data_IF_378058092422
#
_entry.id   IF_378058092422
#
_cell.length_a   1.000
_cell.length_b   1.000
_cell.length_c   1.000
_cell.angle_alpha   90.00
_cell.angle_beta   90.00
_cell.angle_gamma   90.00
#
_symmetry.space_group_name_H-M   'P 1'
#
loop_
_entity.id
_entity.type
_entity.pdbx_description
1 polymer ?
#
# COMPACT_ATOMS: atom_id res chain seq x y z
N UNK A 1 -15.17 -2.69 -22.37
CA UNK A 1 -16.39 -3.65 -21.68
C UNK A 1 -16.21 -3.64 -20.34
N UNK A 2 -16.79 -3.05 -19.38
CA UNK A 2 -16.46 -2.53 -17.86
C UNK A 2 -16.60 -3.93 -16.80
N UNK A 3 -16.27 -4.26 -16.03
CA UNK A 3 -16.07 -5.57 -15.26
C UNK A 3 -17.62 -5.41 -14.43
N UNK A 4 -18.33 -4.40 -14.62
CA UNK A 4 -19.82 -4.45 -13.99
C UNK A 4 -20.74 -4.93 -14.76
N UNK A 5 -20.74 -5.14 -16.05
CA UNK A 5 -21.34 -5.46 -17.38
C UNK A 5 -21.76 -6.83 -17.33
N UNK A 6 -20.32 -7.53 -17.24
CA UNK A 6 -19.98 -9.00 -16.78
C UNK A 6 -20.84 -9.69 -15.40
N UNK A 7 -20.88 -8.78 -14.24
CA UNK A 7 -21.30 -9.14 -13.21
C UNK A 7 -23.22 -9.03 -13.50
N UNK A 8 -23.28 -7.42 -14.08
CA UNK A 8 -24.45 -7.71 -14.26
C UNK A 8 -25.32 -9.03 -15.23
N UNK A 9 -24.25 -9.60 -16.04
CA UNK A 9 -24.74 -10.70 -16.97
C UNK A 9 -24.88 -11.86 -16.41
N UNK A 10 -23.33 -11.93 -15.08
CA UNK A 10 -23.45 -13.08 -14.38
C UNK A 10 -24.98 -13.47 -13.74
N UNK A 11 -25.33 -12.09 -13.25
CA UNK A 11 -26.80 -11.93 -12.36
C UNK A 11 -28.09 -12.61 -12.81
N UNK A 12 -28.26 -12.02 -13.84
CA UNK A 12 -29.12 -12.20 -14.91
C UNK A 12 -28.98 -14.24 -15.43
N UNK A 13 -28.26 -14.57 -15.87
CA UNK A 13 -27.95 -15.95 -15.94
C UNK A 13 -27.85 -17.03 -14.76
N UNK A 14 -27.59 -16.61 -13.63
CA UNK A 14 -28.28 -17.44 -12.02
C UNK A 14 -29.84 -17.29 -12.15
N UNK A 15 -29.94 -16.00 -12.20
CA UNK A 15 -31.48 -15.76 -12.02
C UNK A 15 -32.76 -16.87 -12.99
N UNK A 16 -31.86 -17.22 -13.82
CA UNK A 16 -32.51 -18.21 -14.89
C UNK A 16 -32.32 -19.66 -14.87
N UNK A 17 -31.75 -20.11 -13.95
CA UNK A 17 -30.94 -21.24 -13.21
C UNK A 17 -31.84 -22.00 -12.45
N UNK A 18 -32.71 -21.23 -11.38
CA UNK A 18 -33.25 -21.32 -9.96
C UNK A 18 -34.48 -20.68 -10.22
N UNK A 19 -35.27 -21.09 -11.29
CA UNK A 19 -36.97 -20.56 -11.40
C UNK A 19 -37.71 -20.64 -10.21
N UNK A 20 -37.99 -19.38 -9.90
CA UNK A 20 -39.26 -18.66 -9.13
C UNK A 20 -39.02 -19.31 -7.32
N UNK A 21 -38.05 -19.50 -6.84
CA UNK A 21 -37.84 -19.42 -5.41
C UNK A 21 -37.01 -18.39 -5.07
N UNK A 22 -37.82 -17.06 -5.25
CA UNK A 22 -37.22 -16.36 -4.61
C UNK A 22 -36.88 -15.47 -3.42
N UNK A 23 -37.21 -16.90 -2.23
CA UNK A 23 -36.23 -16.62 -1.08
C UNK A 23 -34.97 -17.06 -0.90
N UNK A 24 -34.40 -18.05 -1.53
CA UNK A 24 -32.99 -18.34 -2.17
C UNK A 24 -32.59 -17.54 -2.45
N UNK A 25 -32.45 -17.17 -3.68
CA UNK A 25 -31.54 -16.00 -4.02
C UNK A 25 -31.72 -14.65 -3.50
N UNK A 26 -32.88 -14.25 -3.07
CA UNK A 26 -32.62 -13.31 -2.35
C UNK A 26 -31.59 -13.20 -0.65
N UNK A 27 -31.82 -15.07 -0.24
CA UNK A 27 -31.18 -14.25 1.16
C UNK A 27 -29.14 -14.87 0.51
N UNK A 28 -29.41 -15.93 -0.67
CA UNK A 28 -27.79 -15.60 -1.33
C UNK A 28 -27.02 -14.27 -1.80
N UNK A 29 -28.38 -13.66 -2.63
CA UNK A 29 -28.30 -12.02 -3.07
C UNK A 29 -27.65 -11.24 -1.68
N UNK A 30 -28.21 -11.09 -0.69
CA UNK A 30 -28.21 -10.54 0.57
C UNK A 30 -26.65 -10.36 1.67
N UNK A 31 -26.39 -11.88 1.37
CA UNK A 31 -25.03 -12.37 2.05
C UNK A 31 -24.24 -12.39 0.98
N UNK A 32 -23.90 -12.09 -0.17
CA UNK A 32 -22.93 -11.70 -1.16
C UNK A 32 -22.72 -10.51 -1.41
N UNK A 33 -23.94 -9.78 -1.47
CA UNK A 33 -23.99 -8.24 -1.64
C UNK A 33 -23.05 -7.64 -0.49
N UNK A 34 -23.67 -7.83 0.88
CA UNK A 34 -22.88 -7.57 1.94
C UNK A 34 -20.97 -7.87 2.08
N UNK A 35 -21.37 -9.07 1.47
CA UNK A 35 -19.38 -9.64 1.21
C UNK A 35 -19.03 -9.02 0.20
N UNK A 36 -19.53 -8.71 -0.95
CA UNK A 36 -19.16 -7.80 -2.16
C UNK A 36 -19.42 -6.16 -1.67
N UNK A 37 -19.84 -6.10 -0.81
CA UNK A 37 -19.93 -4.45 -0.54
C UNK A 37 -18.54 -3.80 0.29
N UNK A 38 -18.60 -4.98 1.12
CA UNK A 38 -17.08 -4.51 2.42
C UNK A 38 -15.93 -4.74 1.25
N UNK A 39 -16.16 -5.91 0.60
CA UNK A 39 -14.91 -6.09 -0.03
C UNK A 39 -14.52 -4.81 -1.03
N UNK A 40 -15.69 -4.50 -1.95
CA UNK A 40 -15.84 -3.62 -3.15
C UNK A 40 -15.41 -2.27 -1.88
N UNK A 41 -15.88 -1.49 -0.41
CA UNK A 41 -15.53 -0.85 0.42
C UNK A 41 -13.94 -0.94 0.43
N UNK A 42 -13.78 -2.02 1.30
CA UNK A 42 -12.39 -2.72 1.23
C UNK A 42 -11.43 -2.20 0.16
N UNK A 43 -11.92 -2.36 -1.17
CA UNK A 43 -11.09 -1.96 -2.04
C UNK A 43 -11.00 -0.81 -2.57
N UNK A 44 -12.14 0.37 -2.75
CA UNK A 44 -12.04 1.78 -3.00
C UNK A 44 -11.32 1.96 -1.42
N UNK A 45 -11.71 2.12 -0.20
CA UNK A 45 -10.79 2.42 0.53
C UNK A 45 -9.38 2.10 0.78
N UNK A 46 -8.79 0.77 0.39
CA UNK A 46 -7.35 0.73 -0.07
C UNK A 46 -7.06 1.63 -1.16
N UNK A 47 -7.86 2.11 -2.29
CA UNK A 47 -7.64 2.65 -3.67
C UNK A 47 -7.51 4.13 -2.94
N UNK A 48 -8.73 4.80 -2.40
CA UNK A 48 -8.65 5.69 -2.11
C UNK A 48 -7.13 6.25 -1.09
N UNK A 49 -6.84 5.00 0.10
CA UNK A 49 -5.76 5.48 0.43
C UNK A 49 -4.11 5.39 -0.40
N UNK A 50 -4.21 4.52 -1.34
CA UNK A 50 -3.16 4.34 -2.28
C UNK A 50 -2.92 5.56 -3.03
N UNK A 51 -4.16 6.60 -2.87
CA UNK A 51 -4.20 7.51 -3.97
C UNK A 51 -3.73 9.05 -3.20
N UNK A 52 -4.24 8.92 -1.79
CA UNK A 52 -3.99 9.72 -0.86
C UNK A 52 -2.44 9.93 -0.33
N UNK A 53 -2.15 8.52 -0.28
CA UNK A 53 -0.87 8.09 0.29
C UNK A 53 0.58 8.69 -0.95
N UNK A 54 -0.31 8.70 -2.36
CA UNK A 54 0.80 9.03 -3.45
C UNK A 54 0.77 10.20 -3.53
N UNK A 55 -0.34 11.27 -3.61
CA UNK A 55 -0.35 12.68 -3.42
C UNK A 55 0.87 12.68 -2.31
N UNK A 56 0.73 12.35 -0.83
CA UNK A 56 1.65 13.02 0.02
C UNK A 56 3.09 13.20 -0.15
N UNK A 57 3.01 11.23 -0.96
CA UNK A 57 4.58 10.91 -0.96
C UNK A 57 5.39 11.81 -2.04
N UNK A 58 4.49 12.17 -3.44
CA UNK A 58 4.91 12.90 -4.52
C UNK A 58 5.09 14.50 -4.29
N UNK A 59 4.69 15.15 -3.27
CA UNK A 59 5.01 16.74 -2.77
C UNK A 59 5.95 16.53 -1.58
N UNK A 60 6.68 15.36 -1.19
CA UNK A 60 7.22 15.35 -0.13
C UNK A 60 8.79 14.85 -0.43
N UNK A 61 9.21 14.87 -1.98
CA UNK A 61 10.67 14.17 -2.43
C UNK A 61 11.52 15.13 -2.10
N UNK A 62 12.35 15.38 -1.71
CA UNK A 62 13.45 16.24 -1.73
C UNK A 62 14.46 15.32 -2.30
N UNK A 63 15.41 16.15 -3.77
CA UNK A 63 16.51 15.72 -4.16
C UNK A 63 17.71 15.83 -3.69
N UNK A 64 18.83 15.77 -3.38
CA UNK A 64 20.36 16.18 -2.83
C UNK A 64 21.04 15.83 -4.05
N UNK A 65 21.31 16.62 -4.53
CA UNK A 65 22.51 16.23 -5.54
C UNK A 65 24.06 15.92 -4.59
N UNK A 66 24.63 14.53 -4.74
CA UNK A 66 25.06 14.50 -3.97
C UNK A 66 26.73 14.19 -5.20
N UNK A 67 27.76 14.29 -5.03
CA UNK A 67 28.53 14.28 -6.26
C UNK A 67 28.69 12.85 -6.61
N UNK A 68 27.94 11.87 -6.62
CA UNK A 68 28.28 10.77 -6.61
C UNK A 68 26.99 10.26 -6.99
N UNK A 69 26.05 9.86 -6.26
CA UNK A 69 24.77 9.43 -6.41
C UNK A 69 23.58 10.34 -6.08
N UNK A 70 22.39 10.17 -7.02
CA UNK A 70 21.15 11.37 -6.15
C UNK A 70 21.04 10.72 -4.66
N UNK A 71 20.50 11.46 -3.81
CA UNK A 71 19.76 10.82 -2.39
C UNK A 71 18.37 11.65 -2.24
N UNK A 72 17.17 10.83 -2.54
CA UNK A 72 16.37 11.34 -2.10
C UNK A 72 15.38 11.40 -0.43
N UNK A 73 15.07 12.27 -0.05
CA UNK A 73 14.79 12.36 1.00
C UNK A 73 13.17 12.18 0.50
N UNK A 74 12.37 11.60 1.50
CA UNK A 74 11.06 11.53 1.46
C UNK A 74 10.56 11.24 2.50
N UNK A 75 9.47 12.67 3.14
CA UNK A 75 8.77 12.55 3.74
C UNK A 75 7.39 11.58 3.71
N UNK A 76 6.88 11.24 5.07
CA UNK A 76 5.82 10.35 5.04
C UNK A 76 5.18 10.49 6.74
N UNK A 77 3.44 9.96 6.06
CA UNK A 77 3.14 10.40 7.36
C UNK A 77 2.26 9.08 7.93
N UNK A 78 2.17 9.00 9.04
CA UNK A 78 1.64 7.81 9.27
C UNK A 78 -0.07 7.53 8.97
N UNK A 79 -0.21 6.32 8.72
CA UNK A 79 -1.66 6.29 8.12
C UNK A 79 -2.31 6.51 9.25
N UNK A 80 -3.92 7.11 8.70
CA UNK A 80 -4.68 7.36 10.31
C UNK A 80 -5.46 6.16 10.80
N UNK A 81 -5.75 5.91 11.99
CA UNK A 81 -6.17 4.43 12.63
C UNK A 81 -4.96 3.61 12.77
N UNK A 82 -3.65 3.81 12.80
CA UNK A 82 -3.07 3.31 13.40
C UNK A 82 -2.09 3.57 14.35
N UNK A 83 -0.77 2.53 14.98
CA UNK A 83 -0.05 3.22 16.08
C UNK A 83 1.13 4.68 15.57
N UNK A 84 1.02 5.17 14.63
CA UNK A 84 1.75 5.79 14.04
C UNK A 84 0.85 6.92 13.43
N UNK A 85 -0.44 7.41 13.75
CA UNK A 85 -1.38 8.19 13.62
C UNK A 85 -0.84 9.87 13.80
N UNK A 86 -0.61 10.30 12.89
CA UNK A 86 0.25 12.10 12.60
C UNK A 86 1.78 12.21 13.21
N UNK A 87 2.12 11.18 13.38
CA UNK A 87 3.53 10.72 13.26
C UNK A 87 4.35 11.17 12.08
N UNK A 88 4.93 12.14 11.51
CA UNK A 88 5.99 11.94 10.67
C UNK A 88 7.32 11.28 10.77
N UNK A 89 7.55 11.09 9.88
CA UNK A 89 8.51 10.18 9.49
C UNK A 89 9.49 10.54 8.32
N UNK A 90 10.46 10.16 7.73
CA UNK A 90 11.71 10.93 6.96
C UNK A 90 12.69 9.49 6.25
N UNK A 91 11.80 9.34 5.54
CA UNK A 91 13.09 8.04 4.36
C UNK A 91 13.98 8.67 3.73
N UNK A 92 15.30 8.42 4.18
CA UNK A 92 16.45 8.26 2.71
C UNK A 92 16.31 7.15 1.30
N UNK A 93 16.34 7.75 0.88
CA UNK A 93 16.80 6.83 -0.40
C UNK A 93 18.67 7.44 -1.02
N UNK A 94 19.20 6.22 -0.77
CA UNK A 94 20.14 6.34 -1.69
C UNK A 94 20.06 5.14 -2.95
N UNK A 95 20.76 5.74 -3.84
CA UNK A 95 20.86 5.31 -5.35
C UNK A 95 21.95 4.43 -5.61
N UNK A 96 22.47 3.23 -6.04
CA UNK A 96 23.36 2.90 -6.31
C UNK A 96 23.98 3.49 -8.36
N UNK A 97 25.38 3.03 -8.33
CA UNK A 97 25.30 2.91 -9.40
C UNK A 97 24.73 2.24 -10.56
N UNK A 98 24.18 0.91 -10.14
CA UNK A 98 23.70 -0.30 -10.66
C UNK A 98 21.90 -0.13 -11.01
N UNK A 99 21.64 0.94 -10.04
CA UNK A 99 20.27 0.87 -10.14
C UNK A 99 19.86 1.50 -11.66
N UNK A 100 18.27 1.08 -11.76
CA UNK A 100 17.29 0.32 -11.51
C UNK A 100 17.37 -1.18 -11.14
N UNK A 101 19.01 -1.86 -11.31
CA UNK A 101 18.89 -3.72 -11.39
C UNK A 101 18.74 -4.05 -9.91
N UNK A 102 19.81 -2.80 -9.18
CA UNK A 102 19.87 -3.34 -7.94
C UNK A 102 18.29 -2.02 -6.85
N UNK A 103 18.34 -3.01 -5.87
CA UNK A 103 17.61 -1.95 -5.44
C UNK A 103 18.18 -0.62 -4.54
N UNK A 104 17.60 0.42 -4.19
CA UNK A 104 17.63 1.49 -3.38
C UNK A 104 18.05 1.09 -2.00
N UNK A 105 19.25 1.79 -1.27
CA UNK A 105 18.91 1.30 0.10
C UNK A 105 18.34 2.45 0.76
N UNK A 106 16.90 1.75 1.41
CA UNK A 106 16.27 2.85 2.31
C UNK A 106 16.25 2.63 3.66
N UNK A 107 16.18 3.80 4.22
CA UNK A 107 16.71 3.86 5.89
C UNK A 107 15.60 5.01 6.25
N UNK A 108 14.92 4.61 7.64
CA UNK A 108 14.25 5.89 8.40
C UNK A 108 15.20 6.98 8.70
N UNK A 109 15.17 8.03 8.29
CA UNK A 109 16.08 9.14 9.21
C UNK A 109 15.52 9.95 9.86
N UNK A 110 15.89 10.83 10.74
CA UNK A 110 15.34 12.04 11.47
C UNK A 110 15.60 11.68 13.11
N UNK A 111 14.87 12.44 13.69
CA UNK A 111 14.50 12.62 15.36
C UNK A 111 13.45 11.14 15.39
N UNK A 112 12.49 11.14 14.93
CA UNK A 112 11.64 9.98 14.89
C UNK A 112 11.39 8.71 13.86
N UNK A 113 12.14 7.49 14.53
CA UNK A 113 12.18 6.10 13.74
C UNK A 113 10.92 5.37 14.24
N UNK A 114 9.97 4.99 13.22
CA UNK A 114 9.28 4.06 13.94
C UNK A 114 9.65 2.67 14.52
N UNK A 115 8.95 2.39 15.83
CA UNK A 115 9.50 0.72 16.33
C UNK A 115 8.69 -0.41 15.93
N UNK A 116 9.17 -0.81 15.01
CA UNK A 116 8.66 -1.74 14.53
C UNK A 116 9.66 -2.62 14.27
N UNK A 117 8.87 -4.73 14.42
CA UNK A 117 9.79 -5.40 14.34
C UNK A 117 10.62 -6.08 12.97
N UNK A 118 10.36 -5.08 11.90
CA UNK A 118 11.05 -4.98 10.49
C UNK A 118 11.73 -3.90 9.73
N UNK A 119 11.97 -2.93 11.34
CA UNK A 119 12.48 -1.51 11.38
C UNK A 119 14.02 -1.30 12.52
N UNK A 120 14.90 -1.37 12.36
CA UNK A 120 16.33 -1.58 13.11
C UNK A 120 15.87 -0.38 13.65
N UNK A 121 16.61 0.23 15.08
CA UNK A 121 17.26 1.06 15.85
C UNK A 121 18.10 1.89 15.12
N UNK A 122 18.44 1.58 13.94
CA UNK A 122 19.69 2.65 12.90
C UNK A 122 18.82 3.01 12.32
N UNK A 123 17.82 2.48 11.67
CA UNK A 123 16.53 2.93 10.92
C UNK A 123 16.71 2.22 9.18
N UNK A 124 17.48 0.82 9.79
CA UNK A 124 17.69 -0.09 8.56
C UNK A 124 16.28 -0.34 8.84
N UNK A 125 15.53 -0.49 7.34
CA UNK A 125 14.07 -1.56 7.40
C UNK A 125 14.62 -2.73 6.41
N UNK A 126 13.82 -3.81 7.10
CA UNK A 126 13.55 -5.09 6.39
C UNK A 126 12.33 -5.69 5.98
N UNK A 127 12.61 -5.41 4.52
CA UNK A 127 11.10 -5.47 3.30
C UNK A 127 11.92 -6.59 2.27
N UNK A 128 11.41 -7.54 1.55
CA UNK A 128 11.58 -8.58 0.93
C UNK A 128 11.80 -7.79 -0.63
N UNK A 129 10.96 -6.54 -0.93
CA UNK A 129 10.93 -6.24 -2.13
C UNK A 129 12.20 -4.62 -2.00
N UNK A 130 13.13 -4.69 -1.08
CA UNK A 130 14.36 -4.16 -1.21
C UNK A 130 15.46 -5.15 -1.04
N UNK A 131 14.94 -6.10 -1.20
CA UNK A 131 16.33 -7.55 -1.09
C UNK A 131 15.97 -8.38 -2.18
N UNK A 132 15.16 -9.65 -2.01
CA UNK A 132 15.07 -10.92 -2.58
C UNK A 132 13.91 -10.48 -3.48
N UNK A 133 13.18 -10.12 -3.64
CA UNK A 133 12.03 -9.56 -4.17
C UNK A 133 12.06 -8.12 -4.75
N UNK A 134 13.24 -7.62 -5.05
CA UNK A 134 13.27 -6.39 -5.76
C UNK A 134 13.25 -6.58 -7.42
N UNK A 135 12.47 -5.68 -8.32
CA UNK A 135 12.52 -5.39 -9.65
C UNK A 135 12.47 -4.44 -10.05
N UNK A 136 13.20 -4.30 -11.02
CA UNK A 136 13.44 -2.56 -11.73
C UNK A 136 11.85 -1.98 -12.20
N UNK A 137 10.83 -2.52 -12.16
CA UNK A 137 9.33 -2.27 -12.31
C UNK A 137 9.14 -1.45 -10.73
N UNK A 138 9.59 -1.52 -9.52
CA UNK A 138 8.95 -1.36 -8.68
C UNK A 138 9.99 0.27 -8.51
N UNK A 139 8.84 1.27 -8.55
CA UNK A 139 8.84 2.77 -8.41
C UNK A 139 8.88 2.99 -7.02
N UNK A 140 9.59 3.97 -6.49
CA UNK A 140 9.90 4.70 -5.46
C UNK A 140 8.76 4.81 -4.26
N UNK A 141 7.42 4.91 -5.31
CA UNK A 141 6.12 4.97 -4.61
C UNK A 141 5.11 4.08 -4.28
N UNK A 142 6.29 2.68 -5.15
CA UNK A 142 5.41 1.24 -4.15
C UNK A 142 6.15 1.02 -3.23
N UNK A 143 7.62 1.25 -3.24
CA UNK A 143 8.42 0.66 -1.95
C UNK A 143 7.81 1.70 -0.96
N UNK A 144 7.53 3.41 -1.13
CA UNK A 144 7.06 4.08 0.23
C UNK A 144 5.49 3.28 0.35
N UNK A 145 4.79 3.23 -0.54
CA UNK A 145 3.09 2.50 0.07
C UNK A 145 3.80 0.86 0.61
N UNK A 146 4.34 -0.02 0.55
CA UNK A 146 4.91 -1.17 0.93
C UNK A 146 5.51 -0.77 2.42
N UNK A 147 6.17 0.47 2.74
CA UNK A 147 6.47 0.88 4.02
C UNK A 147 5.13 1.02 4.76
N UNK A 148 4.51 1.86 4.13
CA UNK A 148 3.05 2.64 5.13
C UNK A 148 2.16 1.51 5.52
N UNK A 149 2.06 0.40 4.15
CA UNK A 149 1.37 -0.43 4.70
C UNK A 149 2.29 -1.46 5.92
N UNK A 150 3.51 -2.21 5.93
CA UNK A 150 3.96 -2.53 7.07
C UNK A 150 3.93 -2.15 7.89
N UNK A 151 3.77 -0.67 7.97
CA UNK A 151 3.47 -0.06 9.48
C UNK A 151 1.94 0.06 10.07
N UNK A 152 1.41 0.53 9.28
CA UNK A 152 0.09 -0.19 9.46
C UNK A 152 -0.63 -1.30 10.17
N UNK A 153 0.24 -2.29 9.76
CA UNK A 153 0.11 -4.10 9.87
C UNK A 153 0.43 -3.90 11.51
N UNK A 154 1.24 -2.85 11.88
CA UNK A 154 1.23 -3.29 13.29
C UNK A 154 0.64 -3.11 14.80
N UNK A 155 0.15 -3.58 15.61
CA UNK A 155 -0.95 -3.51 16.56
C UNK A 155 -0.03 -3.47 17.89
N UNK A 156 1.12 -3.39 17.82
CA UNK A 156 1.40 -3.03 19.43
C UNK A 156 2.88 -2.27 18.91
N UNK A 157 3.48 -1.11 19.72
CA UNK A 157 5.11 -0.54 19.87
C UNK A 157 5.84 -1.76 21.19
N UNK A 158 6.69 -2.13 20.06
CA UNK A 158 7.14 -3.13 21.45
C UNK A 158 8.73 -2.31 21.71
#
# INVERSE_FOLDING_TARGET
MNDLEYFFTLFCHLAAIFGNDLLVVYLISFDCQYLFFHFFLNLLSISKRKDDNLRMIQEAVKKIPVHSYPLWIVDMEGASGTLYEGEKFQLLFKFSSRYPFDSPQVVFTGENIPVHPHVYSNGHICLSILTEDWSPALSVQSVCLSIISMLSSCKEKV
#
